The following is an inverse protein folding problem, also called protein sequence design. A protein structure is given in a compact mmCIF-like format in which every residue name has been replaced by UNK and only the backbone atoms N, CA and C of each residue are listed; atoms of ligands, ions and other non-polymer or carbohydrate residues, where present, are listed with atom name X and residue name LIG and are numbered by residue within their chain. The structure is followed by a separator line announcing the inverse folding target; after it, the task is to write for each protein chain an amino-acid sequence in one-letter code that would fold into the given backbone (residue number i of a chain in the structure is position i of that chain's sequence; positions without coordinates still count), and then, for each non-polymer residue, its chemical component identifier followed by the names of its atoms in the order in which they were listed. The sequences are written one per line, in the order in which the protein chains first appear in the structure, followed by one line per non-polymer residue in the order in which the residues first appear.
data_IF_261744017939
#
_entry.id   IF_261744017939
#
_cell.length_a   1.000
_cell.length_b   1.000
_cell.length_c   1.000
_cell.angle_alpha   90.00
_cell.angle_beta   90.00
_cell.angle_gamma   90.00
#
_symmetry.space_group_name_H-M   'P 1'
#
loop_
_entity.id
_entity.type
_entity.pdbx_description
1 polymer ?
#
# COMPACT_ATOMS: atom_id res chain seq x y z
N UNK A 1 32.18 -5.09 12.27
CA UNK A 1 33.35 -5.52 10.91
C UNK A 1 33.78 -3.79 11.09
N UNK A 2 34.52 -3.49 11.55
CA UNK A 2 34.90 -2.11 11.43
C UNK A 2 35.72 -1.63 9.53
N UNK A 3 34.61 -0.41 9.41
CA UNK A 3 35.60 0.43 7.98
C UNK A 3 36.29 1.28 8.46
N UNK A 4 37.27 1.85 8.15
CA UNK A 4 38.24 2.45 8.32
C UNK A 4 38.33 3.43 7.03
N UNK A 5 38.07 4.66 7.18
CA UNK A 5 38.65 5.86 6.47
C UNK A 5 39.56 6.52 7.22
N UNK A 6 40.91 6.28 6.43
CA UNK A 6 41.92 7.63 6.85
C UNK A 6 41.90 8.74 6.52
N UNK A 7 41.51 9.86 7.14
CA UNK A 7 41.81 11.33 7.15
C UNK A 7 42.27 11.81 8.56
N UNK A 8 43.19 12.59 8.24
CA UNK A 8 44.20 12.77 9.50
C UNK A 8 43.34 13.40 10.94
N UNK A 9 42.19 13.82 10.61
CA UNK A 9 41.86 14.65 11.87
C UNK A 9 40.47 14.07 12.50
N UNK A 10 39.88 13.16 12.37
CA UNK A 10 38.76 12.13 13.31
C UNK A 10 38.50 10.79 12.92
N UNK A 11 39.03 9.94 13.45
CA UNK A 11 38.63 8.66 13.18
C UNK A 11 37.27 8.14 13.09
N UNK A 12 36.08 8.02 12.09
CA UNK A 12 35.20 7.25 12.45
C UNK A 12 34.91 6.03 12.08
N UNK A 13 34.92 4.80 12.87
CA UNK A 13 34.73 3.85 12.48
C UNK A 13 33.33 3.29 12.62
N UNK A 14 33.26 2.55 11.03
CA UNK A 14 31.57 2.37 10.99
C UNK A 14 31.65 0.66 11.95
N UNK A 15 31.15 -0.12 12.22
CA UNK A 15 30.97 -1.62 12.49
C UNK A 15 29.63 -1.88 11.54
N UNK A 16 29.90 -2.53 10.45
CA UNK A 16 28.99 -3.51 9.99
C UNK A 16 29.37 -5.02 10.21
N UNK A 17 27.45 -5.42 11.02
CA UNK A 17 27.76 -6.47 11.03
C UNK A 17 26.02 -6.85 10.10
N UNK A 18 25.88 -8.46 11.23
CA UNK A 18 24.40 -8.55 10.40
C UNK A 18 23.26 -7.81 10.40
N UNK A 19 23.50 -6.75 11.72
CA UNK A 19 21.80 -5.56 11.41
C UNK A 19 22.01 -4.74 10.37
N UNK A 20 23.30 -4.78 9.79
CA UNK A 20 23.45 -3.69 8.73
C UNK A 20 23.89 -4.39 7.17
N UNK A 21 23.27 -6.11 7.31
CA UNK A 21 23.50 -6.62 5.61
C UNK A 21 24.71 -7.23 6.06
N UNK A 22 25.44 -7.20 6.51
CA UNK A 22 26.54 -8.31 6.46
C UNK A 22 26.07 -9.99 6.81
N UNK A 23 25.98 -10.73 6.05
CA UNK A 23 25.30 -12.52 6.45
C UNK A 23 26.12 -13.05 7.56
N UNK A 24 27.14 -13.07 7.32
CA UNK A 24 28.64 -13.69 8.27
C UNK A 24 29.29 -12.42 8.90
N UNK A 25 29.60 -12.82 10.04
CA UNK A 25 30.56 -11.95 11.02
C UNK A 25 32.01 -12.82 10.66
N UNK A 26 32.17 -14.13 9.97
CA UNK A 26 33.87 -14.50 10.02
C UNK A 26 34.28 -14.00 8.20
N UNK A 27 35.13 -13.20 8.43
CA UNK A 27 35.96 -12.38 7.40
C UNK A 27 36.98 -12.88 7.05
N UNK A 28 37.39 -13.78 5.84
CA UNK A 28 39.09 -14.38 5.93
C UNK A 28 39.85 -13.43 5.04
N UNK A 29 39.18 -12.33 4.26
CA UNK A 29 39.94 -11.71 3.32
C UNK A 29 38.88 -10.65 3.05
N UNK A 30 39.66 -9.09 2.80
CA UNK A 30 39.32 -7.76 2.45
C UNK A 30 40.09 -7.75 1.20
N UNK A 31 39.39 -6.77 0.23
CA UNK A 31 40.22 -6.14 -0.47
C UNK A 31 39.64 -5.17 -1.25
N UNK A 32 40.05 -3.73 -1.48
CA UNK A 32 38.94 -2.55 -1.92
C UNK A 32 39.74 -2.81 -3.28
N UNK A 33 38.59 -2.54 -4.26
CA UNK A 33 38.78 -2.05 -5.95
C UNK A 33 39.13 -1.16 -6.18
N UNK A 34 39.70 -0.64 -7.57
CA UNK A 34 39.83 0.75 -7.89
C UNK A 34 38.52 1.63 -8.39
N UNK A 35 37.25 0.55 -8.15
CA UNK A 35 36.25 1.69 -8.23
C UNK A 35 35.56 1.86 -6.99
N UNK A 36 36.24 1.58 -5.48
CA UNK A 36 35.85 1.80 -3.88
C UNK A 36 34.72 0.34 -3.74
N UNK A 37 34.70 -0.25 -4.52
CA UNK A 37 33.52 -1.34 -3.55
C UNK A 37 34.54 -2.31 -2.51
N UNK A 38 34.29 -2.66 -1.64
CA UNK A 38 35.06 -3.59 -0.41
C UNK A 38 34.85 -5.18 -0.89
N UNK A 39 35.37 -5.80 -1.19
CA UNK A 39 35.17 -7.12 -1.47
C UNK A 39 35.62 -8.36 -0.44
N UNK A 40 34.37 -9.03 0.01
CA UNK A 40 34.76 -9.56 1.60
C UNK A 40 34.65 -11.30 1.25
N UNK A 41 35.69 -11.78 1.72
CA UNK A 41 35.35 -13.23 2.06
C UNK A 41 35.22 -13.63 2.88
N UNK A 42 34.26 -14.83 2.43
CA UNK A 42 33.35 -15.25 3.86
C UNK A 42 33.33 -17.04 3.85
N UNK A 43 32.79 -17.55 5.02
CA UNK A 43 32.75 -18.81 5.12
C UNK A 43 31.75 -19.71 3.79
N UNK A 44 30.60 -18.61 3.72
CA UNK A 44 29.21 -18.47 2.63
C UNK A 44 29.58 -18.27 1.42
N UNK A 45 31.08 -17.60 1.09
CA UNK A 45 30.72 -16.91 -0.29
C UNK A 45 31.69 -15.30 -0.30
N UNK A 46 31.52 -14.98 -1.60
CA UNK A 46 32.28 -13.61 -1.43
C UNK A 46 31.07 -12.57 -1.72
N UNK A 47 31.10 -11.53 -1.09
CA UNK A 47 30.11 -10.58 -1.00
C UNK A 47 31.34 -9.39 -1.47
N UNK A 48 30.37 -8.12 -2.26
CA UNK A 48 30.63 -6.88 -2.72
C UNK A 48 29.68 -6.42 -1.74
N UNK A 49 30.42 -5.10 -1.40
CA UNK A 49 29.92 -3.71 -0.48
C UNK A 49 30.29 -2.33 -0.94
N UNK A 50 29.10 -1.77 -1.81
CA UNK A 50 29.00 -0.63 -2.32
C UNK A 50 28.40 0.93 -1.22
N UNK A 51 29.96 1.04 -0.44
CA UNK A 51 30.03 2.24 0.90
C UNK A 51 29.10 3.19 0.39
N UNK A 52 28.93 3.82 -1.60
CA UNK A 52 27.84 4.88 -1.32
C UNK A 52 26.57 4.60 -1.30
N UNK A 53 26.47 3.27 -1.75
CA UNK A 53 24.45 2.85 -1.75
C UNK A 53 24.52 1.83 -0.36
N UNK A 54 25.42 1.92 0.44
CA UNK A 54 25.63 0.86 1.81
C UNK A 54 24.87 -0.57 1.36
N UNK A 55 25.08 -0.61 0.04
CA UNK A 55 24.42 -1.87 -0.34
C UNK A 55 25.38 -3.37 -0.20
N UNK A 56 25.25 -4.86 0.21
CA UNK A 56 26.00 -5.75 -0.11
C UNK A 56 25.66 -6.53 -1.23
N UNK A 57 26.17 -6.87 -2.36
CA UNK A 57 26.04 -8.25 -2.78
C UNK A 57 26.48 -9.40 -2.41
N UNK A 58 26.01 -10.45 -2.78
CA UNK A 58 26.38 -11.68 -2.04
C UNK A 58 26.54 -12.55 -3.47
N UNK A 59 27.80 -13.16 -3.72
CA UNK A 59 28.40 -13.94 -5.06
C UNK A 59 27.99 -15.81 -4.17
N UNK A 60 27.11 -16.53 -5.30
CA UNK A 60 27.01 -17.68 -4.94
C UNK A 60 27.26 -18.27 -5.87
N UNK A 61 26.58 -19.62 -6.03
CA UNK A 61 26.70 -21.12 -7.26
C UNK A 61 26.19 -20.50 -8.30
N UNK A 62 25.12 -19.52 -8.03
CA UNK A 62 24.22 -19.52 -9.39
C UNK A 62 25.33 -18.09 -10.04
N UNK A 63 26.11 -17.58 -9.35
CA UNK A 63 27.08 -16.42 -10.00
C UNK A 63 28.54 -17.41 -10.54
N UNK A 64 28.48 -18.64 -10.52
CA UNK A 64 29.41 -19.41 -11.00
C UNK A 64 30.58 -19.59 -9.68
N UNK A 65 30.25 -19.23 -8.89
CA UNK A 65 31.36 -19.32 -7.38
C UNK A 65 31.54 -20.99 -6.83
N UNK A 66 32.36 -21.61 -7.16
CA UNK A 66 32.21 -22.96 -6.73
C UNK A 66 31.60 -23.15 -5.08
N UNK A 67 30.64 -23.83 -4.69
CA UNK A 67 30.25 -23.17 -3.37
C UNK A 67 31.26 -23.73 -2.49
N UNK A 68 32.06 -24.72 -2.45
CA UNK A 68 32.84 -25.26 -1.29
C UNK A 68 33.94 -24.50 -1.63
N UNK A 69 34.36 -23.15 -1.88
CA UNK A 69 35.24 -21.98 -1.78
C UNK A 69 35.38 -21.54 -0.74
N UNK A 70 36.13 -22.63 0.22
CA UNK A 70 36.42 -21.78 1.45
C UNK A 70 37.61 -20.91 1.40
N UNK A 71 37.97 -19.84 2.27
CA UNK A 71 39.15 -19.61 2.48
C UNK A 71 39.51 -18.50 0.54
N UNK A 72 38.78 -18.21 0.17
CA UNK A 72 38.93 -16.94 -1.13
C UNK A 72 39.83 -15.78 -0.86
N UNK A 73 40.95 -15.87 -1.75
CA UNK A 73 42.11 -14.87 -1.67
C UNK A 73 42.15 -14.19 -2.59
N UNK A 74 41.91 -12.73 -2.53
CA UNK A 74 41.63 -11.52 -3.30
C UNK A 74 43.25 -11.10 -3.84
N UNK A 75 43.31 -10.88 -5.07
CA UNK A 75 44.47 -10.13 -5.60
C UNK A 75 44.13 -9.88 -6.46
N UNK A 76 44.50 -7.85 -6.60
CA UNK A 76 44.68 -7.09 -7.50
C UNK A 76 45.93 -7.22 -8.50
N UNK A 77 45.62 -7.40 -9.93
CA UNK A 77 46.68 -7.37 -10.94
C UNK A 77 46.85 -5.39 -11.40
N UNK A 78 48.11 -5.49 -12.25
CA UNK A 78 48.49 -4.03 -12.35
C UNK A 78 47.51 -3.54 -13.55
N UNK A 79 46.30 -4.60 -14.24
CA UNK A 79 45.31 -3.72 -14.76
C UNK A 79 43.99 -3.63 -14.00
N UNK A 80 44.47 -3.30 -12.81
CA UNK A 80 43.29 -3.24 -11.41
C UNK A 80 42.27 -4.62 -11.74
N UNK A 81 42.55 -5.71 -12.92
CA UNK A 81 41.62 -6.66 -12.41
C UNK A 81 41.63 -7.44 -10.69
N UNK A 82 40.19 -7.91 -10.67
CA UNK A 82 40.39 -8.62 -8.97
C UNK A 82 40.34 -10.27 -9.56
N UNK A 83 41.80 -11.06 -8.92
CA UNK A 83 41.67 -12.28 -8.94
C UNK A 83 41.04 -12.78 -7.70
N UNK A 84 40.77 -14.40 -8.31
CA UNK A 84 39.81 -14.78 -6.95
C UNK A 84 40.73 -16.38 -6.91
N UNK A 85 41.79 -16.53 -5.83
CA UNK A 85 41.87 -17.62 -5.36
C UNK A 85 41.59 -18.86 -4.49
N UNK A 86 41.72 -19.86 -4.97
CA UNK A 86 41.09 -20.81 -4.06
C UNK A 86 42.20 -22.02 -3.95
N UNK A 87 42.34 -22.78 -2.42
CA UNK A 87 42.98 -23.87 -2.70
C UNK A 87 43.08 -24.58 -4.24
N UNK A 88 43.83 -25.23 -4.53
CA UNK A 88 43.76 -25.83 -5.74
C UNK A 88 43.56 -25.36 -7.04
N UNK A 89 42.26 -24.20 -6.95
CA UNK A 89 42.09 -23.59 -8.29
C UNK A 89 42.23 -21.77 -8.24
N UNK A 90 42.25 -21.25 -9.39
CA UNK A 90 42.24 -19.92 -9.56
C UNK A 90 41.14 -19.62 -10.43
N UNK A 91 40.83 -18.70 -10.24
CA UNK A 91 39.33 -18.26 -11.02
C UNK A 91 40.03 -16.66 -11.36
N UNK A 92 39.97 -16.37 -12.79
CA UNK A 92 40.19 -14.80 -13.24
C UNK A 92 39.18 -13.93 -13.41
N UNK A 93 38.47 -13.31 -12.53
CA UNK A 93 36.73 -12.27 -12.68
C UNK A 93 37.69 -11.06 -12.97
N UNK A 94 36.76 -10.71 -13.88
CA UNK A 94 36.95 -9.19 -14.59
C UNK A 94 35.67 -7.96 -13.67
N UNK A 95 35.85 -7.68 -12.35
CA UNK A 95 34.54 -7.13 -11.72
C UNK A 95 34.23 -5.78 -12.43
N UNK A 96 35.29 -5.42 -13.10
CA UNK A 96 34.58 -4.02 -14.52
C UNK A 96 33.58 -4.36 -15.17
N UNK A 97 33.46 -5.30 -15.52
CA UNK A 97 32.17 -5.90 -16.56
C UNK A 97 30.68 -6.19 -16.10
N UNK A 98 30.92 -7.22 -14.38
CA UNK A 98 30.17 -7.12 -14.34
C UNK A 98 29.70 -6.06 -13.12
N UNK A 99 30.43 -4.61 -12.93
CA UNK A 99 29.68 -3.45 -12.41
C UNK A 99 29.32 -2.44 -13.59
N UNK A 100 29.47 -3.04 -14.89
CA UNK A 100 28.83 -1.99 -15.86
C UNK A 100 27.71 -2.10 -16.66
N UNK A 101 27.24 -3.46 -16.95
CA UNK A 101 26.10 -3.91 -17.17
C UNK A 101 24.82 -4.08 -16.69
N UNK A 102 24.32 -2.98 -15.61
CA UNK A 102 23.35 -2.78 -15.13
C UNK A 102 21.86 -2.49 -16.25
N UNK A 103 21.64 -3.24 -16.55
CA UNK A 103 19.90 -3.17 -17.30
C UNK A 103 19.17 -2.75 -16.36
N UNK A 104 19.02 -1.69 -16.06
CA UNK A 104 17.70 -1.52 -15.02
C UNK A 104 16.19 -2.76 -15.25
N UNK A 105 16.30 -3.84 -14.11
CA UNK A 105 15.07 -4.01 -14.53
C UNK A 105 13.71 -3.53 -14.40
N UNK A 106 13.08 -4.11 -15.63
CA UNK A 106 11.97 -3.74 -16.14
C UNK A 106 10.64 -4.80 -14.67
N UNK A 107 10.56 -3.52 -13.60
CA UNK A 107 9.15 -4.65 -12.79
C UNK A 107 7.68 -4.77 -14.06
N UNK A 108 7.23 -5.81 -13.43
CA UNK A 108 5.58 -6.13 -13.91
C UNK A 108 4.35 -6.30 -12.96
N UNK A 109 3.59 -6.27 -13.29
CA UNK A 109 2.59 -6.47 -11.94
C UNK A 109 1.89 -7.81 -12.78
N UNK A 110 2.39 -9.28 -11.98
CA UNK A 110 2.11 -10.45 -12.00
C UNK A 110 0.13 -10.16 -12.16
N UNK A 111 -0.06 -9.85 -10.70
CA UNK A 111 -1.49 -10.63 -10.41
C UNK A 111 -2.28 -9.51 -9.46
N UNK A 112 -3.22 -9.37 -9.38
CA UNK A 112 -4.10 -8.13 -8.36
C UNK A 112 -5.41 -8.79 -8.22
N UNK A 113 -5.44 -8.83 -6.82
CA UNK A 113 -6.51 -9.56 -6.10
C UNK A 113 -6.93 -8.40 -4.85
N UNK A 114 -8.63 -8.47 -5.29
CA UNK A 114 -9.19 -7.74 -4.71
C UNK A 114 -9.77 -8.26 -3.73
N UNK A 115 -10.65 -8.64 -2.48
CA UNK A 115 -11.22 -9.30 -1.82
C UNK A 115 -11.59 -10.57 -2.15
N UNK A 116 -9.87 -11.22 -2.26
CA UNK A 116 -9.44 -12.85 -2.68
C UNK A 116 -9.95 -13.51 -3.84
N UNK A 117 -10.43 -12.38 -4.91
CA UNK A 117 -10.71 -12.40 -6.64
C UNK A 117 -9.74 -12.29 -7.12
N UNK A 118 -9.00 -13.01 -7.75
CA UNK A 118 -8.01 -12.64 -8.45
C UNK A 118 -8.12 -12.24 -9.82
N UNK A 119 -7.83 -11.05 -10.22
CA UNK A 119 -8.50 -10.02 -11.65
C UNK A 119 -7.11 -10.37 -12.31
N UNK A 120 -7.39 -10.66 -13.63
CA UNK A 120 -6.91 -10.55 -15.34
C UNK A 120 -5.52 -9.09 -15.56
N UNK A 121 -4.51 -9.30 -15.01
CA UNK A 121 -3.70 -8.24 -15.36
C UNK A 121 -3.14 -8.17 -16.95
N UNK A 122 -3.66 -7.51 -17.59
CA UNK A 122 -3.34 -7.43 -18.72
C UNK A 122 -1.86 -6.57 -19.10
N UNK A 123 -0.92 -7.19 -20.29
CA UNK A 123 0.29 -6.59 -20.44
C UNK A 123 0.26 -5.15 -21.35
N UNK A 124 -0.04 -3.91 -20.39
CA UNK A 124 -0.62 -3.08 -21.17
C UNK A 124 0.49 -2.15 -20.47
N UNK A 125 0.85 -0.46 -20.85
CA UNK A 125 1.23 0.70 -20.48
C UNK A 125 0.17 1.10 -19.68
N UNK A 126 -0.98 0.92 -20.02
CA UNK A 126 -2.12 2.16 -19.77
C UNK A 126 -2.91 1.14 -18.57
N UNK A 127 -2.22 0.42 -17.30
CA UNK A 127 -2.65 -0.47 -16.70
C UNK A 127 -3.32 0.32 -15.28
N UNK A 128 -5.19 0.08 -15.34
CA UNK A 128 -5.49 0.82 -13.93
C UNK A 128 -6.19 0.09 -13.20
N UNK A 129 -6.72 0.28 -12.08
CA UNK A 129 -7.56 -1.19 -11.29
C UNK A 129 -8.85 0.27 -10.69
N UNK A 130 -9.92 -0.50 -11.03
CA UNK A 130 -11.36 0.45 -10.33
C UNK A 130 -12.05 -0.62 -9.44
N UNK A 131 -11.73 -0.57 -7.97
CA UNK A 131 -12.54 -1.42 -7.19
C UNK A 131 -14.00 -0.80 -6.62
N UNK A 132 -15.03 -1.81 -6.30
CA UNK A 132 -15.97 -1.44 -5.52
C UNK A 132 -15.91 -0.59 -4.13
N UNK A 133 -16.98 -0.44 -3.62
CA UNK A 133 -16.58 0.78 -2.19
C UNK A 133 -16.10 -0.79 -1.32
N UNK A 134 -16.73 -1.83 -1.59
CA UNK A 134 -17.02 -2.77 -0.82
C UNK A 134 -15.28 -3.70 -0.60
N UNK A 135 -14.64 -3.68 -1.75
CA UNK A 135 -13.23 -3.89 -2.35
C UNK A 135 -12.22 -2.95 -1.83
N UNK A 136 -12.38 -2.93 -0.33
CA UNK A 136 -11.52 -2.16 0.32
C UNK A 136 -9.81 -2.77 0.87
N UNK A 137 -10.13 -4.44 0.26
CA UNK A 137 -8.82 -5.14 0.60
C UNK A 137 -8.63 -5.51 -0.53
N UNK A 138 -6.93 -5.17 -1.10
CA UNK A 138 -6.59 -5.66 -2.68
C UNK A 138 -4.96 -5.95 -2.06
N UNK A 139 -4.42 -7.14 -2.78
CA UNK A 139 -3.12 -7.50 -3.06
C UNK A 139 -2.74 -7.26 -4.09
N UNK A 140 -1.12 -6.63 -4.30
CA UNK A 140 -0.58 -6.71 -5.76
C UNK A 140 0.70 -7.35 -5.85
N UNK A 141 0.91 -8.46 -6.64
CA UNK A 141 1.73 -9.28 -6.70
C UNK A 141 2.34 -8.80 -8.01
N UNK A 142 4.07 -8.54 -8.05
CA UNK A 142 4.86 -8.00 -8.76
C UNK A 142 6.33 -8.56 -9.35
N UNK A 143 6.82 -9.31 -10.20
CA UNK A 143 8.01 -9.35 -10.27
C UNK A 143 8.90 -8.43 -10.98
N UNK A 144 10.25 -9.21 -11.74
CA UNK A 144 11.11 -8.39 -12.31
C UNK A 144 11.83 -9.80 -13.34
N UNK A 145 11.90 -9.07 -14.87
CA UNK A 145 12.51 -10.14 -15.72
C UNK A 145 13.55 -9.95 -15.81
N UNK A 146 14.75 -10.69 -15.07
CA UNK A 146 15.97 -10.67 -14.98
C UNK A 146 16.58 -11.84 -15.60
N UNK A 147 17.34 -12.49 -16.21
CA UNK A 147 17.41 -13.30 -16.83
C UNK A 147 18.67 -14.04 -16.22
N UNK A 148 19.70 -13.11 -15.58
CA UNK A 148 20.58 -13.20 -14.97
C UNK A 148 21.13 -13.68 -13.26
N UNK A 149 19.85 -12.79 -13.04
CA UNK A 149 19.97 -12.50 -11.65
C UNK A 149 18.84 -13.08 -10.86
N UNK A 150 17.96 -14.32 -11.01
CA UNK A 150 16.50 -14.78 -11.02
C UNK A 150 16.10 -14.09 -9.30
N UNK A 151 17.41 -14.55 -8.38
CA UNK A 151 16.81 -15.00 -7.04
C UNK A 151 17.02 -13.56 -5.75
N UNK A 152 17.68 -12.48 -6.20
CA UNK A 152 18.14 -11.89 -5.39
C UNK A 152 17.99 -10.30 -5.37
N UNK A 153 16.41 -10.26 -6.30
CA UNK A 153 15.92 -9.00 -6.31
C UNK A 153 15.55 -8.02 -5.63
N UNK A 154 15.43 -6.88 -4.79
CA UNK A 154 15.00 -6.32 -3.76
C UNK A 154 13.87 -5.38 -4.08
N UNK A 155 12.61 -5.03 -3.52
CA UNK A 155 11.52 -4.50 -4.28
C UNK A 155 11.49 -3.53 -3.27
N UNK A 156 10.64 -2.11 -3.56
CA UNK A 156 10.74 -1.33 -2.78
C UNK A 156 9.09 -0.52 -3.18
N UNK A 157 8.14 -0.49 -2.60
CA UNK A 157 6.76 -0.23 -3.62
C UNK A 157 5.88 1.03 -2.14
N UNK A 158 5.17 1.87 -2.51
CA UNK A 158 4.49 2.83 -1.50
C UNK A 158 3.05 3.00 -2.38
N UNK A 159 2.22 3.04 -1.58
CA UNK A 159 1.09 3.51 -1.89
C UNK A 159 0.99 5.07 -2.08
N UNK A 160 0.76 5.61 -2.88
CA UNK A 160 0.68 6.84 -3.16
C UNK A 160 -0.89 7.39 -2.41
N UNK A 161 -0.88 8.35 -1.31
CA UNK A 161 -2.51 8.81 -0.64
C UNK A 161 -2.70 7.71 0.32
N UNK A 162 -1.52 6.29 0.85
CA UNK A 162 -2.21 6.17 2.10
C UNK A 162 -0.44 5.95 2.93
N UNK A 163 0.73 5.56 2.15
CA UNK A 163 1.86 5.55 2.41
C UNK A 163 2.47 6.64 3.28
N UNK A 164 3.51 7.19 4.06
CA UNK A 164 3.86 8.40 4.10
C UNK A 164 5.58 8.32 3.29
N UNK A 165 6.03 7.36 3.51
CA UNK A 165 7.42 6.68 2.80
C UNK A 165 7.51 5.39 2.13
N UNK A 166 8.62 5.13 1.44
CA UNK A 166 8.71 3.95 0.86
C UNK A 166 8.79 2.77 1.71
N UNK A 167 8.36 1.45 1.28
CA UNK A 167 8.57 0.19 2.30
C UNK A 167 8.99 -0.61 1.50
N UNK A 168 10.46 -0.94 2.12
CA UNK A 168 11.21 -2.06 1.86
C UNK A 168 10.58 -3.34 2.11
N UNK A 169 10.41 -4.18 1.30
CA UNK A 169 9.64 -5.79 1.25
C UNK A 169 11.07 -6.49 1.26
N UNK A 170 12.02 -6.49 0.73
CA UNK A 170 13.05 -6.94 0.83
C UNK A 170 13.13 -8.39 -0.44
N UNK A 171 13.04 -9.42 -0.53
CA UNK A 171 12.85 -10.38 -1.37
C UNK A 171 11.40 -10.43 -1.56
N UNK A 172 10.29 -9.72 -0.39
CA UNK A 172 8.97 -10.39 -1.17
C UNK A 172 8.47 -9.72 -1.88
N UNK A 173 7.44 -10.45 -2.81
CA UNK A 173 7.29 -9.59 -4.38
C UNK A 173 5.38 -9.51 -4.16
N UNK A 174 5.08 -9.34 -2.44
CA UNK A 174 3.64 -8.83 -2.88
C UNK A 174 3.23 -7.95 -1.89
N UNK A 175 2.67 -6.61 -2.17
CA UNK A 175 2.34 -5.51 -1.29
C UNK A 175 0.53 -5.74 -1.14
N UNK A 176 -0.20 -5.61 0.37
CA UNK A 176 -1.41 -5.93 0.54
C UNK A 176 -1.43 -4.74 1.81
N UNK A 177 -2.84 -4.34 1.23
CA UNK A 177 -3.85 -3.10 1.54
C UNK A 177 -4.82 -3.46 2.10
N UNK A 178 -5.38 -3.06 3.48
CA UNK A 178 -6.53 -2.99 3.94
C UNK A 178 -6.99 -1.98 4.51
N UNK A 179 -8.50 -2.14 4.74
CA UNK A 179 -9.73 -0.98 4.97
C UNK A 179 -9.08 0.37 4.03
N UNK A 180 -8.91 0.66 3.18
CA UNK A 180 -8.84 1.92 2.36
C UNK A 180 -9.73 2.43 2.04
N UNK A 181 -9.81 3.89 2.63
CA UNK A 181 -10.81 4.99 2.24
C UNK A 181 -11.40 5.11 0.75
N UNK A 182 -12.63 5.75 0.53
CA UNK A 182 -12.56 5.70 -0.92
C UNK A 182 -11.60 6.45 -1.43
N UNK A 183 -11.69 6.91 -2.93
CA UNK A 183 -10.39 8.00 -3.08
C UNK A 183 -9.48 7.22 -4.23
N UNK A 184 -8.34 8.23 -4.79
CA UNK A 184 -7.74 7.66 -6.31
C UNK A 184 -6.32 7.48 -4.71
N UNK A 185 -5.64 6.28 -5.39
CA UNK A 185 -4.24 6.34 -5.15
C UNK A 185 -3.91 5.53 -6.17
N UNK A 186 -1.84 6.02 -5.91
CA UNK A 186 -0.79 5.71 -7.10
C UNK A 186 -0.50 4.52 -6.39
N UNK A 187 -0.29 3.25 -6.69
CA UNK A 187 0.75 2.37 -6.19
C UNK A 187 2.20 2.31 -6.90
N UNK A 188 3.10 2.75 -6.48
CA UNK A 188 4.72 2.44 -6.93
C UNK A 188 5.19 1.61 -6.31
N UNK A 189 5.65 1.10 -7.49
CA UNK A 189 7.09 -0.42 -6.77
C UNK A 189 8.22 0.31 -7.94
N UNK A 190 9.18 -0.34 -7.25
CA UNK A 190 10.30 0.14 -7.84
C UNK A 190 11.46 -1.54 -7.24
N UNK A 191 12.43 -1.83 -8.22
CA UNK A 191 13.59 -2.92 -7.63
C UNK A 191 14.25 -2.37 -7.58
N UNK A 192 15.36 -2.69 -6.94
CA UNK A 192 16.95 -2.34 -6.79
C UNK A 192 18.17 -3.27 -7.91
N UNK A 193 18.57 -2.56 -8.56
CA UNK A 193 19.60 -3.10 -9.27
C UNK A 193 20.87 -3.36 -8.42
N UNK A 194 21.57 -4.55 -8.83
CA UNK A 194 22.84 -5.45 -8.20
C UNK A 194 24.22 -4.30 -7.76
N UNK A 195 23.71 -3.03 -7.82
CA UNK A 195 24.82 -1.90 -7.21
C UNK A 195 23.59 -1.48 -6.00
N UNK A 196 22.75 -1.97 -5.72
CA UNK A 196 21.67 -1.24 -4.90
C UNK A 196 21.11 0.00 -4.90
N UNK A 197 21.33 0.24 -6.17
CA UNK A 197 20.61 1.93 -6.79
C UNK A 197 19.59 1.11 -7.15
N UNK A 198 17.65 1.66 -7.07
CA UNK A 198 16.52 1.71 -7.55
C UNK A 198 16.46 2.27 -8.77
N UNK A 199 15.55 1.29 -9.47
CA UNK A 199 15.47 1.70 -10.74
C UNK A 199 14.18 3.04 -10.84
N UNK A 200 13.22 3.31 -12.16
CA UNK A 200 12.48 4.29 -11.72
C UNK A 200 10.94 3.52 -11.53
N UNK A 201 10.35 4.17 -10.47
CA UNK A 201 9.03 3.28 -10.33
C UNK A 201 7.64 3.62 -11.37
N UNK A 202 7.64 1.96 -11.39
CA UNK A 202 6.25 1.83 -12.00
C UNK A 202 4.94 2.36 -11.16
N UNK A 203 4.15 3.14 -12.24
CA UNK A 203 2.80 3.72 -11.23
C UNK A 203 1.71 3.03 -11.81
N UNK A 204 1.03 2.58 -10.95
CA UNK A 204 -0.26 1.88 -11.31
C UNK A 204 -1.94 2.91 -10.59
N UNK A 205 -2.00 3.37 -11.53
CA UNK A 205 -3.43 4.28 -10.39
C UNK A 205 -4.18 2.90 -9.86
N UNK A 206 -5.09 3.12 -9.18
CA UNK A 206 -5.69 2.54 -8.09
C UNK A 206 -6.95 3.47 -7.89
N UNK A 207 -8.27 3.44 -8.02
CA UNK A 207 -9.53 4.00 -7.63
C UNK A 207 -10.37 3.45 -7.20
N UNK A 208 -10.72 3.39 -5.48
CA UNK A 208 -12.08 3.49 -4.89
C UNK A 208 -13.06 3.82 -5.19
N UNK A 209 -14.48 3.06 -5.35
CA UNK A 209 -14.94 4.38 -5.40
C UNK A 209 -15.75 4.11 -3.68
N UNK A 210 -16.67 5.89 -3.83
CA UNK A 210 -17.13 6.01 -2.30
C UNK A 210 -18.56 5.06 -2.15
N UNK A 211 -18.74 4.85 -1.38
CA UNK A 211 -20.09 3.90 -1.14
C UNK A 211 -21.47 4.81 -1.65
N UNK A 212 -22.19 4.67 -2.05
CA UNK A 212 -23.58 5.31 -2.45
C UNK A 212 -24.31 6.27 -1.77
N UNK A 213 -23.81 5.74 -0.43
CA UNK A 213 -25.19 6.21 0.68
C UNK A 213 -24.21 8.01 1.08
N UNK A 214 -22.59 7.66 0.72
CA UNK A 214 -22.05 9.21 0.97
C UNK A 214 -22.00 9.70 -0.43
N UNK A 215 -22.56 9.50 -1.29
CA UNK A 215 -22.94 10.55 -2.61
C UNK A 215 -23.76 11.76 -1.86
N UNK A 216 -23.63 13.06 -2.80
CA UNK A 216 -24.71 13.93 -2.60
C UNK A 216 -25.71 14.30 -3.22
N UNK A 217 -26.09 13.21 -4.20
CA UNK A 217 -27.40 13.37 -4.24
C UNK A 217 -28.19 12.28 -3.58
N UNK A 218 -27.44 11.00 -2.70
CA UNK A 218 -28.48 10.26 -1.79
C UNK A 218 -28.79 11.18 -0.03
N UNK A 219 -27.77 12.16 -0.32
CA UNK A 219 -27.80 13.22 1.22
C UNK A 219 -28.86 14.03 0.65
N UNK A 220 -28.97 14.59 -0.29
CA UNK A 220 -30.58 15.33 -0.91
C UNK A 220 -31.67 13.80 -0.72
N UNK A 221 -31.65 13.36 -1.39
CA UNK A 221 -32.88 12.52 -1.42
C UNK A 221 -33.31 12.14 -0.15
N UNK A 222 -32.72 11.76 0.95
CA UNK A 222 -32.46 11.33 2.45
C UNK A 222 -33.27 12.69 2.71
N UNK A 223 -32.64 13.95 2.89
CA UNK A 223 -33.01 14.95 3.53
C UNK A 223 -34.33 15.29 2.88
N UNK A 224 -35.06 15.40 1.36
CA UNK A 224 -36.23 15.52 0.90
C UNK A 224 -37.10 14.42 1.21
N UNK A 225 -36.74 13.51 1.90
CA UNK A 225 -37.44 12.34 2.43
C UNK A 225 -37.81 12.59 4.01
N UNK A 226 -36.82 13.25 4.30
CA UNK A 226 -37.08 13.41 6.44
C UNK A 226 -37.91 14.63 5.87
N UNK A 227 -38.32 16.01 5.11
CA UNK A 227 -38.62 16.83 4.95
C UNK A 227 -39.64 16.61 4.70
N UNK A 228 -40.41 15.86 3.82
CA UNK A 228 -41.72 15.45 3.25
C UNK A 228 -42.25 14.63 4.32
N UNK A 229 -41.67 14.21 5.28
CA UNK A 229 -42.11 12.84 6.44
C UNK A 229 -42.99 14.20 7.39
N UNK A 230 -41.94 14.96 7.40
CA UNK A 230 -42.64 15.65 8.43
C UNK A 230 -43.71 16.50 8.01
N UNK A 231 -43.75 17.57 6.82
CA UNK A 231 -45.10 17.70 6.09
C UNK A 231 -45.80 17.03 6.43
N UNK A 232 -45.39 15.71 5.98
CA UNK A 232 -47.34 14.67 5.98
C UNK A 232 -47.44 14.90 7.93
N UNK A 233 -46.68 14.79 8.36
CA UNK A 233 -46.96 14.26 10.12
C UNK A 233 -47.80 16.37 10.11
N UNK A 234 -47.16 16.76 9.56
CA UNK A 234 -48.23 18.41 10.18
C UNK A 234 -49.18 18.33 9.32
N UNK A 235 -49.31 18.37 8.00
CA UNK A 235 -50.85 17.79 7.53
C UNK A 235 -51.85 16.89 7.84
N UNK A 236 -51.15 15.65 8.59
CA UNK A 236 -51.88 14.50 9.57
C UNK A 236 -52.43 15.38 10.48
N UNK A 237 -51.59 16.20 11.22
CA UNK A 237 -51.88 16.92 12.80
C UNK A 237 -53.40 17.91 12.61
N UNK A 238 -53.12 18.74 11.43
CA UNK A 238 -54.00 19.61 11.10
C UNK A 238 -55.43 19.24 10.67
N UNK A 239 -55.44 17.93 10.47
CA UNK A 239 -56.97 17.09 10.01
C UNK A 239 -57.40 16.65 11.34
N UNK A 240 -56.28 16.10 12.14
CA UNK A 240 -56.78 15.60 13.15
C UNK A 240 -56.94 16.52 13.96
N UNK A 241 -56.97 17.99 14.18
CA UNK A 241 -57.30 18.67 14.76
C UNK A 241 -58.58 19.21 14.37
N UNK A 242 -58.82 19.59 13.08
CA UNK A 242 -60.24 19.78 12.47
C UNK A 242 -61.03 18.47 12.44
N UNK A 243 -61.07 17.33 12.77
CA UNK A 243 -61.64 16.40 13.06
C UNK A 243 -62.14 16.13 14.40
N UNK A 244 -61.64 16.69 15.63
CA UNK A 244 -61.79 16.80 16.82
C UNK A 244 -62.48 18.09 16.75
N UNK A 245 -62.28 18.66 16.49
CA UNK A 245 -63.17 20.57 16.50
C UNK A 245 -64.74 19.92 15.88
N UNK A 246 -64.81 19.40 14.42
CA UNK A 246 -66.36 18.73 14.12
C UNK A 246 -66.74 18.06 14.98
N UNK A 247 -66.00 17.35 16.00
CA UNK A 247 -66.88 16.53 16.89
C UNK A 247 -67.00 17.46 17.74
N UNK A 248 -66.72 18.03 18.57
CA UNK A 248 -67.15 19.39 19.33
C UNK A 248 -67.98 20.05 19.11
N UNK A 249 -67.93 21.12 18.02
CA UNK A 249 -68.77 21.50 17.35
C UNK A 249 -70.83 20.92 17.48
N UNK A 250 -70.29 19.64 16.90
CA UNK A 250 -71.75 18.94 16.53
C UNK A 250 -71.87 18.70 17.92
N UNK A 251 -71.26 18.30 19.22
CA UNK A 251 -71.60 18.08 20.42
C UNK A 251 -72.09 19.22 21.28
N UNK A 252 -71.51 19.87 20.78
CA UNK A 252 -72.30 21.44 21.46
C UNK A 252 -73.48 21.86 20.71
N UNK A 253 -73.65 21.72 19.82
CA UNK A 253 -74.94 21.46 18.59
C UNK A 253 -76.24 21.29 19.50
N UNK A 254 -75.69 19.51 19.44
CA UNK A 254 -76.53 18.80 20.30
C UNK A 254 -76.94 18.91 21.55
N UNK A 255 -75.74 19.66 22.52
CA UNK A 255 -76.40 20.03 24.08
C UNK A 255 -77.42 21.68 23.64
N UNK A 256 -77.27 22.03 23.30
CA UNK A 256 -77.76 23.53 22.98
C UNK A 256 -79.32 23.25 22.08
N UNK A 257 -79.66 22.20 21.53
CA UNK A 257 -80.80 21.91 20.95
C UNK A 257 -81.43 21.03 22.37
N UNK A 258 -81.11 20.37 23.31
CA UNK A 258 -81.40 19.62 24.37
C UNK A 258 -82.07 20.77 25.43
N UNK A 259 -80.85 21.55 25.76
CA UNK A 259 -81.31 22.74 26.47
C UNK A 259 -82.43 22.94 25.91
N UNK A 260 -82.45 23.95 24.82
CA UNK A 260 -83.72 24.61 24.46
C UNK A 260 -85.40 23.66 24.71
N UNK A 261 -84.99 22.42 24.42
CA UNK A 261 -86.12 21.61 24.65
C UNK A 261 -86.16 21.47 26.09
N UNK A 262 -85.43 21.31 26.98
CA UNK A 262 -85.51 21.36 28.53
C UNK A 262 -86.29 22.45 29.30
N UNK A 263 -85.50 23.35 28.69
CA UNK A 263 -86.14 24.84 28.84
C UNK A 263 -88.02 25.30 28.18
N UNK A 264 -87.90 24.45 26.89
CA UNK A 264 -89.55 24.84 26.70
C UNK A 264 -90.30 23.53 27.34
N UNK A 265 -89.54 22.50 27.78
CA UNK A 265 -90.83 21.38 28.97
C UNK A 265 -90.92 22.36 30.59
N UNK A 266 -89.64 23.30 31.05
CA UNK A 266 -90.29 24.21 31.78
C UNK A 266 -91.08 25.35 31.92
N UNK A 267 -91.17 25.47 30.73
CA UNK A 267 -92.36 26.29 30.42
C UNK A 267 -93.48 26.05 30.43
N UNK A 268 -94.43 25.65 31.49
CA UNK A 268 -95.83 24.54 31.58
C UNK A 268 -96.71 25.89 31.02
N UNK A 269 -97.23 25.39 29.74
CA UNK A 269 -98.13 26.13 29.15
C UNK A 269 -99.17 26.03 30.00
N UNK A 270 -99.67 27.02 31.09
CA UNK A 270 -100.70 27.92 31.75
C UNK A 270 -101.31 29.24 31.47
N UNK A 271 -102.50 28.90 31.18
CA UNK A 271 -103.13 29.82 29.88
C UNK A 271 -102.86 29.99 28.83
N UNK A 272 -103.72 29.69 27.74
CA UNK A 272 -105.09 30.30 27.37
C UNK A 272 -105.89 29.51 27.46
N UNK A 273 -107.08 29.95 27.83
CA UNK A 273 -108.60 29.58 27.27
C UNK A 273 -109.04 30.15 26.99
#
# INVERSE_FOLDING_TARGET
MLHLEYDQRSFKAEVLDKSKGLPNDRVYQLCVDHLGYLWISTIKGVYSYNPQTNYFRHFDKNDGMDPNSISIRFFQDRQNKLLLAVPGKYSKVNFDALTRNYSQPLVYIEKFNAQNKERIVPFTDQLSFKLAPSENYFSIEFSCIDFENQSNHRFSYMLEGWDKEWIDCGIRRYASYSNLNGGQYIFKVRVAADDGQWSDPIQVPVYIDSPFYKKTWFIIITALFFSFMIYALYLFRIRQIEATERIKTEFNRQLTESRIEALRAQMNPHFIF
#
